data_IF_417414465694
#
_entry.id   IF_417414465694
#
_cell.length_a   1.000
_cell.length_b   1.000
_cell.length_c   1.000
_cell.angle_alpha   90.00
_cell.angle_beta   90.00
_cell.angle_gamma   90.00
#
_symmetry.space_group_name_H-M   'P 1'
#
loop_
_entity.id
_entity.type
_entity.pdbx_description
1 polymer ?
#
# COMPACT_ATOMS: atom_id res chain seq x y z
N UNK A 1 0.86 -5.05 -18.71
CA UNK A 1 0.09 -4.39 -18.94
C UNK A 1 -0.60 -4.30 -18.68
N UNK A 2 -0.48 -3.23 -16.93
CA UNK A 2 -1.50 -2.84 -15.81
C UNK A 2 -2.39 -1.44 -16.33
N UNK A 3 -3.74 -2.01 -15.86
CA UNK A 3 -4.74 -1.12 -16.40
C UNK A 3 -4.89 -0.16 -15.78
N UNK A 4 -4.67 1.46 -15.88
CA UNK A 4 -4.74 2.57 -15.51
C UNK A 4 -6.15 3.26 -14.41
N UNK A 5 -6.53 2.05 -13.53
CA UNK A 5 -7.40 2.23 -13.16
C UNK A 5 -7.25 2.65 -11.55
N UNK A 6 -5.93 2.68 -11.12
CA UNK A 6 -5.67 3.15 -9.77
C UNK A 6 -5.06 4.60 -10.10
N UNK A 7 -4.73 4.97 -10.98
CA UNK A 7 -4.26 6.80 -10.99
C UNK A 7 -5.14 7.60 -10.64
N UNK A 8 -6.47 7.39 -10.18
CA UNK A 8 -7.00 8.70 -9.81
C UNK A 8 -7.59 9.17 -8.92
N UNK A 9 -7.00 7.97 -7.78
CA UNK A 9 -7.07 8.32 -6.07
C UNK A 9 -5.88 9.02 -5.68
N UNK A 10 -4.85 9.06 -6.44
CA UNK A 10 -3.25 10.10 -6.76
C UNK A 10 -3.91 11.66 -6.14
N UNK A 11 -4.28 12.12 -7.30
CA UNK A 11 -4.46 13.02 -8.08
C UNK A 11 -5.32 14.00 -6.79
N UNK A 12 -6.52 13.05 -6.46
CA UNK A 12 -7.26 14.39 -5.33
C UNK A 12 -6.69 14.65 -3.86
N UNK A 13 -5.91 13.85 -3.59
CA UNK A 13 -5.43 14.35 -2.19
C UNK A 13 -4.63 15.13 -2.42
N UNK A 14 -3.44 15.71 -3.59
CA UNK A 14 -2.98 16.71 -3.66
C UNK A 14 -3.25 18.01 -3.94
N UNK A 15 -4.73 18.33 -4.55
CA UNK A 15 -5.59 18.88 -4.93
C UNK A 15 -5.95 20.00 -3.71
N UNK A 16 -6.09 19.29 -2.12
CA UNK A 16 -6.65 19.64 -1.04
C UNK A 16 -5.34 20.10 -0.15
N UNK A 17 -4.43 19.58 -0.54
CA UNK A 17 -2.99 20.42 0.02
C UNK A 17 -2.91 21.77 -0.59
N UNK A 18 -2.80 22.28 -1.82
CA UNK A 18 -2.48 23.45 -2.56
C UNK A 18 -3.22 24.21 -1.88
N UNK A 19 -4.51 24.06 -1.64
CA UNK A 19 -5.37 25.38 -1.05
C UNK A 19 -4.80 25.60 0.55
N UNK A 20 -3.91 25.12 1.18
CA UNK A 20 -3.88 25.35 2.57
C UNK A 20 -2.48 25.83 2.74
N UNK A 21 -1.77 25.94 1.43
CA UNK A 21 -0.35 26.54 1.31
C UNK A 21 -0.85 28.33 0.91
N UNK A 22 -1.70 28.30 0.59
CA UNK A 22 -1.81 30.01 0.08
C UNK A 22 -2.37 30.93 0.85
N UNK A 23 -2.73 30.65 2.45
CA UNK A 23 -3.16 31.31 3.82
C UNK A 23 -1.88 31.94 4.41
N UNK A 24 -0.65 31.46 4.64
CA UNK A 24 0.93 32.25 4.69
C UNK A 24 1.30 33.45 4.12
N UNK A 25 0.99 33.53 2.75
CA UNK A 25 1.36 34.40 2.28
C UNK A 25 1.28 36.34 2.42
N UNK A 26 0.52 37.01 3.35
CA UNK A 26 0.07 38.06 3.34
C UNK A 26 0.86 38.44 4.96
N UNK A 27 1.33 38.74 5.43
CA UNK A 27 1.63 40.27 6.06
C UNK A 27 3.51 40.49 6.89
N UNK A 28 3.90 41.06 5.83
CA UNK A 28 5.71 41.61 5.97
C UNK A 28 5.94 42.62 4.81
N UNK A 29 5.14 44.18 4.93
CA UNK A 29 5.29 45.59 4.42
C UNK A 29 4.64 46.06 5.18
N UNK A 30 5.02 47.16 6.16
CA UNK A 30 6.53 48.21 5.71
C UNK A 30 6.58 48.46 7.01
N UNK A 31 7.83 48.71 7.58
CA UNK A 31 8.72 49.52 8.87
C UNK A 31 10.23 49.47 8.38
N UNK A 32 10.60 50.83 8.01
CA UNK A 32 11.82 51.56 8.56
C UNK A 32 12.51 50.81 9.65
N UNK A 33 13.68 50.59 9.59
CA UNK A 33 14.73 50.86 10.07
C UNK A 33 16.43 50.68 9.49
N UNK A 34 16.58 51.61 9.28
CA UNK A 34 18.39 51.00 8.26
C UNK A 34 18.95 51.67 9.86
N UNK A 35 19.90 50.94 9.75
CA UNK A 35 21.20 51.16 11.14
C UNK A 35 22.40 49.67 10.74
N UNK A 36 23.45 50.10 10.40
CA UNK A 36 24.51 49.45 10.10
C UNK A 36 25.35 49.02 11.14
N UNK A 37 25.01 47.24 11.53
CA UNK A 37 26.46 46.93 12.26
C UNK A 37 26.58 45.70 11.66
N UNK A 38 28.10 45.47 11.55
CA UNK A 38 28.84 44.62 11.23
C UNK A 38 28.53 42.83 12.05
N UNK A 39 27.66 42.20 11.95
CA UNK A 39 27.24 41.26 12.34
C UNK A 39 26.75 39.93 11.06
N UNK A 40 26.76 40.20 10.06
CA UNK A 40 26.38 39.60 9.44
C UNK A 40 26.14 37.96 8.81
N UNK A 41 27.11 37.34 9.50
CA UNK A 41 27.56 35.96 10.12
C UNK A 41 26.43 35.43 11.26
N UNK A 42 26.33 35.97 12.09
CA UNK A 42 25.36 35.73 13.35
C UNK A 42 24.09 35.25 12.36
N UNK A 43 23.68 36.17 12.08
CA UNK A 43 22.74 35.86 11.31
C UNK A 43 21.92 34.94 10.41
N UNK A 44 23.03 34.73 9.82
CA UNK A 44 23.56 33.28 8.71
C UNK A 44 22.89 31.93 9.38
N UNK A 45 23.51 32.19 10.62
CA UNK A 45 24.09 30.78 11.59
C UNK A 45 22.66 30.54 12.25
N UNK A 46 22.06 32.00 12.25
CA UNK A 46 20.87 31.37 13.35
C UNK A 46 19.39 30.87 12.10
N UNK A 47 19.30 31.26 10.97
CA UNK A 47 18.61 31.11 9.71
C UNK A 47 18.55 30.07 9.20
N UNK A 48 19.65 29.01 9.09
CA UNK A 48 20.36 27.66 9.52
C UNK A 48 19.79 26.71 10.49
N UNK A 49 19.93 27.09 11.36
CA UNK A 49 19.36 26.70 12.63
C UNK A 49 18.15 26.26 12.44
N UNK A 50 16.90 27.29 12.16
CA UNK A 50 15.94 27.45 12.43
C UNK A 50 15.47 26.81 11.23
N UNK A 51 16.14 26.52 9.84
CA UNK A 51 15.52 25.81 8.80
C UNK A 51 16.12 24.59 9.19
N UNK A 52 17.00 24.10 9.91
CA UNK A 52 17.48 22.71 10.29
C UNK A 52 16.22 22.09 11.03
N UNK A 53 15.62 23.30 12.37
CA UNK A 53 15.19 22.35 12.91
C UNK A 53 13.05 22.10 12.71
N UNK A 54 13.12 23.28 11.58
CA UNK A 54 11.96 23.01 10.74
C UNK A 54 12.09 21.83 9.79
N UNK A 55 12.96 21.61 9.05
CA UNK A 55 12.72 20.08 8.49
C UNK A 55 13.04 18.95 9.30
N UNK A 56 13.59 18.97 10.52
CA UNK A 56 13.26 18.19 11.88
C UNK A 56 12.04 18.04 11.83
N UNK A 57 11.22 18.96 12.03
CA UNK A 57 10.08 18.78 12.36
C UNK A 57 8.98 18.28 11.44
N UNK A 58 9.63 18.74 9.74
CA UNK A 58 8.71 18.27 8.90
C UNK A 58 8.80 16.86 8.76
N UNK A 59 10.08 16.18 8.82
CA UNK A 59 10.56 15.17 9.15
C UNK A 59 9.83 14.38 9.63
N UNK A 60 9.70 14.71 10.74
CA UNK A 60 8.74 13.80 11.82
C UNK A 60 7.43 13.26 11.91
N UNK A 61 6.69 14.48 11.14
CA UNK A 61 5.06 14.66 10.64
C UNK A 61 4.92 13.64 9.35
N UNK A 62 5.64 13.43 8.24
CA UNK A 62 5.41 12.52 7.40
C UNK A 62 6.04 10.57 8.19
N UNK A 63 6.41 10.75 9.19
CA UNK A 63 6.83 9.17 9.59
C UNK A 63 4.63 9.13 10.39
N UNK A 64 4.38 9.53 10.48
CA UNK A 64 3.42 9.47 11.84
C UNK A 64 1.65 9.93 10.74
N UNK A 65 1.91 8.97 9.21
CA UNK A 65 1.03 8.18 8.19
C UNK A 65 0.43 7.23 9.15
N UNK A 66 -0.80 7.41 9.61
CA UNK A 66 -2.19 6.97 10.51
C UNK A 66 -2.12 5.71 9.90
N UNK A 67 -1.83 4.23 10.86
CA UNK A 67 -2.17 3.33 10.72
C UNK A 67 -3.73 3.01 10.95
N UNK A 68 -4.32 3.38 9.99
CA UNK A 68 -5.93 3.17 9.72
C UNK A 68 -5.85 1.61 9.83
N UNK A 69 -5.85 1.00 10.78
CA UNK A 69 -6.13 -0.95 10.78
C UNK A 69 -7.41 -1.14 9.48
N UNK A 70 -7.04 -1.38 8.59
CA UNK A 70 -8.15 -1.50 7.36
C UNK A 70 -8.94 -2.92 8.19
N UNK A 71 -10.21 -2.68 8.46
CA UNK A 71 -10.98 -3.96 8.59
C UNK A 71 -10.44 -5.36 7.73
N UNK A 72 -10.08 -6.60 8.92
CA UNK A 72 -9.78 -7.72 8.41
C UNK A 72 -10.81 -8.28 6.96
N UNK A 73 -9.89 -8.66 6.57
CA UNK A 73 -10.69 -9.36 5.20
C UNK A 73 -10.33 -11.19 5.29
N UNK A 74 -11.55 -11.58 5.14
CA UNK A 74 -11.52 -13.08 5.72
C UNK A 74 -11.39 -13.69 4.52
N UNK A 75 -10.61 -14.70 4.19
CA UNK A 75 -10.62 -15.93 3.18
C UNK A 75 -11.79 -16.08 2.31
N UNK A 76 -12.31 -16.68 1.23
CA UNK A 76 -12.93 -17.31 0.22
C UNK A 76 -13.57 -18.43 1.02
N UNK A 77 -14.82 -18.27 0.62
CA UNK A 77 -15.51 -20.06 0.29
C UNK A 77 -15.09 -20.60 -0.88
N UNK A 78 -14.29 -21.65 -0.78
CA UNK A 78 -14.38 -22.67 -1.99
C UNK A 78 -15.24 -23.48 -2.68
N UNK A 79 -16.24 -22.92 -2.68
CA UNK A 79 -17.84 -23.82 -3.20
C UNK A 79 -18.17 -23.60 -4.63
N UNK A 80 -17.37 -22.60 -5.26
CA UNK A 80 -17.95 -21.76 -6.53
C UNK A 80 -16.92 -22.05 -7.60
N UNK A 81 -17.01 -22.93 -8.50
CA UNK A 81 -16.07 -23.38 -9.33
C UNK A 81 -15.78 -22.44 -10.36
N UNK A 82 -14.69 -22.15 -11.06
CA UNK A 82 -14.24 -21.22 -12.06
C UNK A 82 -12.64 -21.35 -12.41
N UNK A 83 -12.46 -20.42 -13.31
CA UNK A 83 -11.13 -20.87 -13.99
C UNK A 83 -10.05 -20.34 -13.00
N UNK A 84 -9.91 -19.41 -12.17
CA UNK A 84 -9.20 -19.30 -10.96
C UNK A 84 -8.55 -20.34 -10.28
N UNK A 85 -7.44 -20.01 -10.11
CA UNK A 85 -6.50 -21.45 -8.95
C UNK A 85 -5.59 -20.40 -8.01
N UNK A 86 -6.12 -21.09 -6.56
CA UNK A 86 -5.73 -20.45 -5.42
C UNK A 86 -5.67 -22.06 -4.92
N UNK A 87 -4.87 -20.94 -4.01
CA UNK A 87 -3.92 -22.38 -2.87
C UNK A 87 -5.07 -21.99 -1.66
N UNK A 88 -5.96 -23.09 -0.53
CA UNK A 88 -5.80 -22.39 0.39
C UNK A 88 -4.94 -22.82 1.85
N UNK A 89 -4.49 -22.40 2.40
CA UNK A 89 -3.20 -22.17 3.24
C UNK A 89 -3.78 -22.89 4.56
N UNK A 90 -5.00 -22.27 5.01
CA UNK A 90 -5.71 -22.81 6.24
C UNK A 90 -5.99 -24.49 5.90
N UNK A 91 -6.45 -24.54 4.77
CA UNK A 91 -7.00 -26.46 4.89
C UNK A 91 -6.13 -27.20 3.94
N UNK A 92 -4.89 -26.25 3.24
CA UNK A 92 -3.71 -27.00 2.61
C UNK A 92 -4.45 -27.76 1.40
N UNK A 93 -5.20 -27.15 0.56
CA UNK A 93 -5.90 -27.46 -0.72
C UNK A 93 -5.79 -26.86 -1.90
N UNK A 94 -5.47 -27.06 -3.12
CA UNK A 94 -5.66 -26.73 -4.39
C UNK A 94 -6.59 -26.36 -4.67
N UNK A 95 -7.46 -24.98 -5.47
CA UNK A 95 -8.94 -24.89 -5.45
C UNK A 95 -8.83 -24.19 -6.72
N UNK A 96 -9.62 -25.14 -7.42
CA UNK A 96 -10.70 -23.68 -8.73
C UNK A 96 -11.58 -22.87 -8.37
N UNK A 97 -11.64 -21.78 -8.20
CA UNK A 97 -12.38 -21.01 -7.78
C UNK A 97 -13.21 -20.07 -8.74
N UNK A 98 -14.17 -19.40 -8.93
CA UNK A 98 -15.18 -18.49 -9.18
C UNK A 98 -14.28 -16.95 -9.07
N UNK A 99 -14.54 -16.02 -9.94
CA UNK A 99 -14.19 -14.40 -9.94
C UNK A 99 -14.20 -13.95 -8.95
N UNK A 100 -15.58 -14.23 -7.80
CA UNK A 100 -15.77 -13.74 -6.61
C UNK A 100 -14.82 -13.75 -6.05
N UNK A 101 -15.07 -15.43 -5.25
CA UNK A 101 -13.94 -15.92 -4.29
C UNK A 101 -12.40 -15.54 -4.59
N UNK A 102 -11.98 -15.58 -5.73
CA UNK A 102 -10.60 -15.13 -6.48
C UNK A 102 -10.06 -13.69 -6.12
N UNK A 103 -11.28 -12.89 -6.32
CA UNK A 103 -10.75 -11.38 -5.76
C UNK A 103 -11.10 -11.21 -4.35
N UNK A 104 -11.75 -11.91 -3.64
CA UNK A 104 -11.55 -11.77 -2.48
C UNK A 104 -10.66 -12.41 -1.75
N UNK A 105 -9.81 -13.66 -2.38
CA UNK A 105 -8.52 -13.87 -2.00
C UNK A 105 -7.22 -12.79 -2.01
N UNK A 106 -7.68 -12.73 -3.17
CA UNK A 106 -6.08 -11.18 -3.78
C UNK A 106 -6.52 -9.76 -2.11
N UNK A 107 -7.68 -10.04 -2.13
CA UNK A 107 -8.06 -8.92 -0.73
C UNK A 107 -7.18 -9.04 0.37
N UNK A 108 -7.46 -10.45 0.75
CA UNK A 108 -7.35 -11.10 2.10
C UNK A 108 -5.79 -10.85 1.64
N UNK A 109 -4.83 -11.54 0.70
CA UNK A 109 -3.95 -10.89 0.77
C UNK A 109 -3.03 -10.17 0.63
N UNK A 110 -3.71 -9.04 0.30
CA UNK A 110 -3.13 -7.78 0.24
C UNK A 110 -3.17 -7.39 1.72
N UNK A 111 -4.36 -7.47 2.82
CA UNK A 111 -4.54 -7.39 3.92
C UNK A 111 -3.50 -8.06 4.98
N UNK A 112 -3.58 -9.31 4.53
CA UNK A 112 -2.68 -10.01 5.34
C UNK A 112 -0.70 -9.67 5.02
N UNK A 113 -0.39 -9.32 3.88
CA UNK A 113 0.52 -8.82 3.66
C UNK A 113 0.86 -7.07 4.49
N UNK A 114 -0.16 -6.10 4.01
CA UNK A 114 -0.21 -4.72 5.10
C UNK A 114 -0.29 -4.98 7.06
N UNK A 115 -0.53 -6.16 7.42
CA UNK A 115 -0.64 -6.37 8.49
C UNK A 115 0.51 -7.45 8.93
N UNK A 116 1.60 -7.69 8.37
CA UNK A 116 2.21 -8.73 8.56
C UNK A 116 2.12 -9.88 9.37
N UNK A 117 0.76 -10.37 8.54
CA UNK A 117 0.13 -11.39 8.60
C UNK A 117 0.48 -12.79 7.50
N UNK A 118 0.43 -14.11 8.06
CA UNK A 118 0.54 -15.05 7.00
C UNK A 118 -0.66 -15.17 6.27
N UNK A 119 0.18 -15.78 4.94
CA UNK A 119 -1.11 -16.09 3.69
C UNK A 119 -1.82 -16.88 4.46
N UNK A 120 -3.18 -16.43 4.71
CA UNK A 120 -4.34 -17.61 4.83
C UNK A 120 -5.01 -18.32 2.99
N UNK A 121 -5.20 -17.41 2.10
CA UNK A 121 -5.00 -18.02 0.91
C UNK A 121 -4.07 -17.82 0.22
N UNK A 122 -3.90 -17.90 -1.14
CA UNK A 122 -2.79 -17.57 -2.04
C UNK A 122 -3.62 -17.86 -3.48
N UNK A 123 -3.03 -16.93 -4.38
CA UNK A 123 -3.44 -17.11 -5.68
C UNK A 123 -2.16 -17.51 -6.69
N UNK A 124 -2.91 -18.08 -7.28
CA UNK A 124 -1.79 -18.97 -8.80
C UNK A 124 -1.46 -18.24 -9.85
N UNK A 125 -2.90 -18.17 -10.68
CA UNK A 125 -3.41 -17.91 -12.02
C UNK A 125 -4.82 -18.06 -12.24
N UNK A 126 -4.93 -17.07 -13.30
CA UNK A 126 -6.42 -17.34 -13.99
C UNK A 126 -5.85 -18.31 -15.14
N UNK A 127 -7.05 -19.21 -15.28
CA UNK A 127 -6.97 -20.04 -16.81
C UNK A 127 -8.02 -19.32 -17.68
N UNK A 128 -7.76 -20.32 -18.96
CA UNK A 128 -8.79 -19.73 -20.21
C UNK A 128 -9.88 -20.51 -19.96
N UNK A 129 -10.25 -21.88 -19.71
CA UNK A 129 -11.69 -22.66 -19.11
C UNK A 129 -11.75 -22.93 -18.16
N UNK A 130 -12.80 -23.06 -17.31
CA UNK A 130 -12.56 -24.06 -15.78
C UNK A 130 -12.04 -25.56 -16.08
N UNK A 131 -12.04 -26.16 -17.09
CA UNK A 131 -11.36 -27.56 -17.66
C UNK A 131 -9.47 -27.25 -17.19
N UNK A 132 -9.48 -26.47 -17.97
CA UNK A 132 -8.15 -26.17 -17.48
C UNK A 132 -7.09 -26.08 -16.58
N UNK A 133 -8.17 -25.49 -15.77
CA UNK A 133 -7.85 -25.09 -14.55
C UNK A 133 -8.25 -26.58 -13.37
N UNK A 134 -9.07 -26.99 -13.62
CA UNK A 134 -9.26 -28.08 -12.88
C UNK A 134 -7.91 -29.59 -13.36
N UNK A 135 -7.44 -29.44 -14.63
CA UNK A 135 -6.28 -30.15 -14.98
C UNK A 135 -5.35 -29.96 -14.56
N UNK A 136 -4.94 -28.45 -14.23
CA UNK A 136 -4.17 -28.06 -13.44
C UNK A 136 -4.00 -27.93 -11.86
N UNK A 137 -5.11 -28.16 -11.60
CA UNK A 137 -5.39 -28.58 -9.93
C UNK A 137 -5.14 -29.94 -9.20
N UNK A 138 -5.75 -30.73 -10.62
CA UNK A 138 -5.48 -32.31 -10.16
C UNK A 138 -4.09 -32.38 -9.96
N UNK A 139 -3.23 -32.05 -11.29
CA UNK A 139 -1.80 -32.03 -11.97
C UNK A 139 -1.36 -31.77 -10.42
N UNK A 140 -1.66 -30.30 -9.82
CA UNK A 140 -0.83 -29.83 -8.28
C UNK A 140 -1.35 -30.91 -7.15
N UNK A 141 -2.28 -31.56 -7.08
CA UNK A 141 -2.78 -32.47 -5.93
C UNK A 141 -1.83 -33.62 -6.25
N UNK A 142 -2.12 -34.67 -7.44
CA UNK A 142 -0.77 -35.84 -7.71
C UNK A 142 0.23 -36.00 -7.39
N UNK A 143 0.91 -34.70 -7.86
CA UNK A 143 2.53 -34.79 -7.78
C UNK A 143 2.71 -33.78 -6.29
N UNK A 144 2.12 -33.20 -5.30
CA UNK A 144 2.19 -33.16 -4.33
C UNK A 144 3.37 -31.82 -4.25
N UNK A 145 2.86 -30.75 -5.09
CA UNK A 145 3.12 -29.78 -5.66
C UNK A 145 3.89 -28.66 -3.92
N UNK A 146 5.25 -28.35 -4.09
CA UNK A 146 5.46 -27.55 -3.01
C UNK A 146 5.12 -26.21 -2.57
N UNK A 147 4.38 -25.75 -1.63
CA UNK A 147 4.12 -24.79 -1.13
C UNK A 147 4.52 -24.06 0.04
N UNK A 148 5.47 -23.44 -0.59
CA UNK A 148 6.86 -22.48 0.43
C UNK A 148 6.10 -21.10 0.99
N UNK A 149 4.99 -20.66 -0.28
CA UNK A 149 4.33 -19.27 -0.59
C UNK A 149 3.47 -19.33 1.07
N UNK A 150 2.86 -20.35 1.66
CA UNK A 150 2.26 -20.35 2.59
C UNK A 150 2.16 -19.50 4.08
N UNK A 151 3.69 -19.68 3.88
CA UNK A 151 4.82 -19.35 4.85
C UNK A 151 5.51 -17.87 4.65
N UNK A 152 5.56 -17.75 3.88
CA UNK A 152 6.43 -16.52 3.66
C UNK A 152 5.28 -15.38 3.84
N UNK A 153 6.17 -14.17 4.65
CA UNK A 153 5.61 -12.64 4.01
C UNK A 153 6.32 -12.61 2.96
N UNK A 154 5.63 -12.55 1.99
CA UNK A 154 6.55 -12.14 0.54
C UNK A 154 6.43 -10.82 0.71
N UNK A 155 7.59 -10.47 1.07
CA UNK A 155 8.23 -8.75 0.82
C UNK A 155 8.90 -8.53 -0.33
#
# INVERSE_FOLDING_TARGET
MLTAVDRHDEYLVIRSLSQKISVIKYSFHSGNVACLSKNGFLLKIINIVIAIILLFWVARELAATKETKDPYVAPPTYKVWGRGLVYDCIKKEWACVGRYAYLQCRANMKWNVSHNKPHECHIIRVYHTDLDCIMVQLYNITRNVKVDFCKEKDR
#
